data_IF_995686044983
#
_entry.id   IF_995686044983
#
_cell.length_a   1.000
_cell.length_b   1.000
_cell.length_c   1.000
_cell.angle_alpha   90.00
_cell.angle_beta   90.00
_cell.angle_gamma   90.00
#
_symmetry.space_group_name_H-M   'P 1'
#
loop_
_entity.id
_entity.type
_entity.pdbx_description
1 polymer ?
#
# COMPACT_ATOMS: atom_id res chain seq x y z
N UNK A 1 32.25 2.00 -12.91
CA UNK A 1 32.06 2.98 -13.19
C UNK A 1 31.20 3.61 -12.12
N UNK A 2 31.57 4.21 -10.72
CA UNK A 2 31.09 4.06 -9.56
C UNK A 2 30.07 5.02 -9.16
N UNK A 3 28.69 4.19 -9.12
CA UNK A 3 27.52 5.06 -8.29
C UNK A 3 27.89 6.05 -7.17
N UNK A 4 28.32 6.93 -7.08
CA UNK A 4 28.22 7.48 -5.40
C UNK A 4 27.21 6.95 -4.58
N UNK A 5 26.74 6.64 -4.13
CA UNK A 5 26.02 6.47 -3.00
C UNK A 5 26.06 7.75 -1.90
N UNK A 6 24.68 8.18 -1.89
CA UNK A 6 24.53 9.86 -1.28
C UNK A 6 24.68 9.27 0.48
N UNK A 7 25.64 10.17 0.70
CA UNK A 7 26.02 9.81 2.02
C UNK A 7 24.47 10.22 3.24
N UNK A 8 23.41 10.68 3.04
CA UNK A 8 22.44 10.14 4.28
C UNK A 8 21.95 8.71 4.13
N UNK A 9 22.45 7.73 3.45
CA UNK A 9 22.03 6.24 3.69
C UNK A 9 22.80 5.53 4.64
N UNK A 10 23.91 6.53 5.11
CA UNK A 10 24.89 5.91 5.99
C UNK A 10 24.39 5.50 7.84
N UNK A 11 23.68 6.83 8.00
CA UNK A 11 23.58 7.03 10.14
C UNK A 11 22.52 5.86 10.38
N UNK A 12 21.75 5.16 9.48
CA UNK A 12 20.73 4.68 9.84
C UNK A 12 21.53 2.73 9.95
N UNK A 13 22.27 3.10 9.20
CA UNK A 13 23.14 1.22 8.99
C UNK A 13 24.20 1.42 10.55
N UNK A 14 23.77 0.54 11.10
CA UNK A 14 24.64 0.09 12.35
C UNK A 14 23.54 0.46 14.13
N UNK A 15 22.30 1.54 13.55
CA UNK A 15 21.89 1.69 15.30
C UNK A 15 20.49 0.29 14.97
N UNK A 16 20.16 0.22 13.97
CA UNK A 16 18.71 -0.82 14.17
C UNK A 16 19.40 -1.69 14.88
N UNK A 17 20.57 -2.43 14.72
CA UNK A 17 20.38 -4.17 15.09
C UNK A 17 20.69 -3.80 16.68
N UNK A 18 21.42 -3.10 17.33
CA UNK A 18 21.31 -3.38 18.87
C UNK A 18 20.04 -2.72 19.26
N UNK A 19 18.74 -2.14 18.65
CA UNK A 19 17.26 -1.78 19.09
C UNK A 19 16.95 -3.22 19.26
N UNK A 20 17.32 -4.16 17.87
CA UNK A 20 16.50 -5.60 17.86
C UNK A 20 17.02 -6.06 18.51
N UNK A 21 18.13 -6.35 19.10
CA UNK A 21 19.04 -6.82 20.09
C UNK A 21 18.36 -6.56 21.60
N UNK A 22 18.11 -5.78 22.09
CA UNK A 22 17.59 -4.75 22.89
C UNK A 22 16.13 -5.86 23.16
N UNK A 23 15.06 -5.61 21.95
CA UNK A 23 13.65 -6.19 21.64
C UNK A 23 14.00 -7.82 22.21
N UNK A 24 14.74 -8.30 21.69
CA UNK A 24 15.17 -9.94 21.82
C UNK A 24 15.28 -9.88 23.23
N UNK A 25 16.37 -9.32 24.18
CA UNK A 25 16.76 -9.22 25.39
C UNK A 25 15.21 -9.10 26.12
N UNK A 26 14.41 -7.79 25.96
CA UNK A 26 13.09 -7.29 26.82
C UNK A 26 12.34 -8.42 26.57
N UNK A 27 12.00 -9.43 25.15
CA UNK A 27 10.97 -10.15 25.05
C UNK A 27 11.25 -11.38 26.02
N UNK A 28 12.67 -11.55 25.72
CA UNK A 28 13.12 -13.14 26.21
C UNK A 28 14.03 -13.27 27.38
N UNK A 29 14.80 -12.09 27.70
CA UNK A 29 15.39 -12.49 28.84
C UNK A 29 14.49 -12.60 30.36
N UNK A 30 13.41 -12.07 30.62
CA UNK A 30 12.72 -12.33 32.04
C UNK A 30 12.66 -13.80 32.24
N UNK A 31 12.79 -14.04 33.25
CA UNK A 31 12.60 -15.60 33.69
C UNK A 31 12.06 -16.36 33.56
N UNK A 32 10.10 -15.52 33.65
CA UNK A 32 8.95 -16.26 33.13
C UNK A 32 8.12 -15.74 31.91
N UNK A 33 9.48 -15.51 30.88
CA UNK A 33 9.27 -14.99 29.73
C UNK A 33 8.54 -16.52 28.80
N UNK A 34 8.01 -15.89 28.19
CA UNK A 34 7.29 -17.52 27.01
C UNK A 34 8.56 -17.21 25.83
N UNK A 35 9.29 -18.44 25.72
CA UNK A 35 10.58 -18.85 24.50
C UNK A 35 9.55 -19.18 23.51
N UNK A 36 8.81 -18.33 22.37
CA UNK A 36 8.60 -19.24 21.19
C UNK A 36 9.34 -19.84 20.42
N UNK A 37 10.01 -21.28 20.44
CA UNK A 37 11.14 -21.54 19.74
C UNK A 37 11.39 -21.45 18.68
N UNK A 38 10.27 -22.03 17.71
CA UNK A 38 10.31 -21.40 16.41
C UNK A 38 10.19 -19.90 15.74
N UNK A 39 9.82 -19.20 16.79
CA UNK A 39 9.54 -17.73 16.28
C UNK A 39 11.44 -17.28 16.60
N UNK A 40 12.09 -17.38 17.41
CA UNK A 40 13.81 -17.43 17.89
C UNK A 40 14.45 -18.07 16.65
N UNK A 41 14.23 -19.17 16.39
CA UNK A 41 14.78 -20.12 15.40
C UNK A 41 14.62 -19.36 14.27
N UNK A 42 13.27 -18.91 13.46
CA UNK A 42 13.16 -17.91 12.47
C UNK A 42 14.17 -16.82 12.37
N UNK A 43 13.82 -16.17 13.46
CA UNK A 43 14.85 -15.19 13.55
C UNK A 43 16.42 -15.07 13.12
N UNK A 44 16.51 -16.37 13.95
CA UNK A 44 18.06 -16.85 13.74
C UNK A 44 18.44 -17.13 12.65
N UNK A 45 17.59 -17.92 11.88
CA UNK A 45 17.87 -18.35 10.24
C UNK A 45 17.59 -16.83 9.31
N UNK A 46 16.72 -16.09 9.54
CA UNK A 46 16.59 -14.81 8.93
C UNK A 46 18.21 -13.94 8.96
N UNK A 47 18.50 -14.08 10.69
CA UNK A 47 19.60 -12.95 10.67
C UNK A 47 21.39 -14.06 10.26
N UNK A 48 21.26 -15.02 10.57
CA UNK A 48 22.39 -15.96 9.62
C UNK A 48 22.70 -15.52 8.04
N UNK A 49 21.03 -15.90 7.39
CA UNK A 49 21.50 -15.18 6.12
C UNK A 49 21.63 -13.80 5.33
N UNK A 50 20.89 -13.04 6.57
CA UNK A 50 21.60 -11.57 6.11
C UNK A 50 23.28 -11.27 6.74
N UNK A 51 23.73 -11.48 7.90
CA UNK A 51 25.19 -11.61 8.21
C UNK A 51 25.81 -12.30 7.63
N UNK A 52 25.57 -13.60 6.89
CA UNK A 52 26.62 -14.79 6.43
C UNK A 52 27.91 -15.01 7.20
N UNK A 53 27.81 -14.71 8.55
CA UNK A 53 29.50 -15.35 9.33
C UNK A 53 29.95 -16.44 8.92
N UNK A 54 31.32 -16.22 8.50
CA UNK A 54 32.27 -17.04 8.90
C UNK A 54 31.86 -18.20 7.84
N UNK A 55 31.98 -19.54 7.60
CA UNK A 55 31.72 -20.41 6.96
C UNK A 55 30.66 -20.78 6.47
N UNK A 56 29.54 -19.95 6.90
CA UNK A 56 28.08 -19.81 6.33
C UNK A 56 27.46 -19.27 4.51
N UNK A 57 29.02 -17.95 4.76
CA UNK A 57 28.66 -17.25 3.19
C UNK A 57 29.20 -18.40 2.25
N UNK A 58 30.53 -19.62 2.78
CA UNK A 58 30.48 -20.20 1.66
C UNK A 58 29.40 -21.30 1.04
N UNK A 59 28.29 -21.51 2.28
CA UNK A 59 27.74 -22.40 1.47
C UNK A 59 25.99 -21.46 1.48
N UNK A 60 25.89 -20.28 1.03
CA UNK A 60 25.34 -19.84 1.01
C UNK A 60 25.16 -18.80 -0.34
N UNK A 61 23.79 -19.13 -1.03
CA UNK A 61 23.86 -18.60 -2.62
C UNK A 61 23.99 -17.25 -2.34
N UNK A 62 24.62 -16.21 -3.34
CA UNK A 62 24.81 -15.05 -3.20
C UNK A 62 23.19 -14.37 -3.64
N UNK A 63 22.90 -13.14 -3.44
CA UNK A 63 21.63 -12.44 -3.54
C UNK A 63 21.13 -12.49 -4.82
N UNK A 64 21.73 -12.13 -5.66
CA UNK A 64 21.55 -12.10 -7.32
C UNK A 64 20.79 -13.79 -8.15
N UNK A 65 21.16 -14.43 -6.93
CA UNK A 65 20.67 -16.14 -7.28
C UNK A 65 19.18 -16.07 -6.97
N UNK A 66 19.42 -15.72 -5.99
CA UNK A 66 17.89 -16.24 -5.37
C UNK A 66 16.98 -15.05 -4.57
N UNK A 67 16.95 -13.93 -5.49
CA UNK A 67 16.03 -12.88 -5.83
C UNK A 67 14.76 -13.76 -5.97
N UNK A 68 13.60 -12.89 -5.72
CA UNK A 68 12.63 -13.29 -6.72
C UNK A 68 12.29 -13.08 -7.96
N UNK A 69 11.88 -13.79 -8.69
CA UNK A 69 11.95 -12.60 -9.97
C UNK A 69 10.48 -14.02 -10.70
N UNK A 70 9.38 -13.42 -11.02
CA UNK A 70 8.32 -14.11 -11.34
C UNK A 70 8.43 -14.62 -12.98
N UNK A 71 9.29 -13.81 -13.74
CA UNK A 71 9.88 -14.70 -15.08
C UNK A 71 10.99 -15.64 -14.91
N UNK A 72 11.63 -15.95 -14.43
CA UNK A 72 12.80 -16.83 -13.65
C UNK A 72 12.04 -18.05 -13.15
N UNK A 73 10.91 -17.61 -12.41
CA UNK A 73 10.21 -18.70 -11.69
C UNK A 73 9.63 -19.21 -12.83
N UNK A 74 8.60 -18.61 -13.61
CA UNK A 74 7.62 -19.18 -14.12
C UNK A 74 8.56 -19.75 -15.50
N UNK A 75 9.50 -19.09 -15.86
CA UNK A 75 9.58 -19.51 -17.13
C UNK A 75 10.75 -20.85 -17.40
N UNK A 76 11.72 -20.29 -15.88
CA UNK A 76 12.61 -22.06 -15.82
C UNK A 76 12.58 -22.64 -14.73
N UNK A 77 11.62 -22.45 -13.94
CA UNK A 77 11.13 -23.28 -12.70
C UNK A 77 12.22 -23.08 -11.63
N UNK A 78 12.75 -21.82 -11.59
CA UNK A 78 13.99 -21.43 -10.38
C UNK A 78 12.76 -21.45 -8.68
N UNK A 79 12.98 -22.69 -8.68
CA UNK A 79 12.36 -22.99 -6.93
C UNK A 79 13.02 -22.37 -5.75
N UNK A 80 14.86 -22.13 -6.11
CA UNK A 80 15.65 -21.31 -5.45
C UNK A 80 14.98 -20.36 -5.06
N UNK A 81 14.53 -19.55 -6.08
CA UNK A 81 14.26 -18.09 -5.84
C UNK A 81 12.90 -18.16 -5.61
N UNK A 82 11.88 -19.51 -5.82
CA UNK A 82 10.81 -19.56 -4.85
C UNK A 82 10.94 -19.16 -3.53
N UNK A 83 11.91 -19.59 -3.20
CA UNK A 83 11.87 -19.99 -1.31
C UNK A 83 12.36 -19.38 -0.91
N UNK A 84 13.90 -19.24 -1.71
CA UNK A 84 15.11 -18.43 -0.85
C UNK A 84 14.74 -16.98 -0.58
N UNK A 85 14.18 -16.37 -1.40
CA UNK A 85 14.01 -14.95 -1.04
C UNK A 85 13.09 -14.45 -0.38
N UNK A 86 12.88 -15.00 0.28
CA UNK A 86 11.75 -14.73 1.70
C UNK A 86 12.38 -14.32 2.68
N UNK A 87 13.95 -15.51 3.08
CA UNK A 87 15.04 -15.16 3.67
C UNK A 87 15.80 -14.07 3.54
N UNK A 88 16.06 -13.50 2.28
CA UNK A 88 17.42 -12.54 1.85
C UNK A 88 16.32 -11.38 1.88
N UNK A 89 17.20 -9.95 2.65
CA UNK A 89 16.90 -8.82 2.57
C UNK A 89 18.32 -8.05 1.98
N UNK A 90 17.26 -6.97 1.22
CA UNK A 90 18.00 -6.20 0.47
C UNK A 90 18.63 -4.73 1.22
N UNK A 91 18.34 -4.63 2.65
CA UNK A 91 19.33 -3.50 3.56
C UNK A 91 19.06 -3.67 4.76
N UNK A 92 19.78 -2.96 5.95
CA UNK A 92 19.67 -3.21 6.79
C UNK A 92 18.47 -2.50 7.81
N UNK A 93 17.23 -2.04 6.93
CA UNK A 93 15.99 -1.25 7.79
C UNK A 93 15.23 -2.36 7.41
N UNK A 94 15.06 -3.09 6.09
CA UNK A 94 14.01 -3.80 5.84
C UNK A 94 14.36 -5.66 6.86
N UNK A 95 15.68 -5.48 7.39
CA UNK A 95 15.70 -6.82 8.29
C UNK A 95 15.18 -6.43 9.17
N UNK A 96 15.57 -5.65 9.53
CA UNK A 96 15.40 -5.17 11.11
C UNK A 96 14.06 -4.72 11.34
N UNK A 97 13.07 -4.45 10.50
CA UNK A 97 11.30 -4.51 10.64
C UNK A 97 10.78 -5.58 10.22
N UNK A 98 11.73 -6.31 9.31
CA UNK A 98 10.81 -7.94 9.29
C UNK A 98 11.08 -8.86 10.65
N UNK A 99 12.14 -8.67 11.16
CA UNK A 99 12.69 -9.45 12.66
C UNK A 99 11.64 -8.67 13.69
N UNK A 100 11.74 -7.27 13.87
CA UNK A 100 10.94 -6.60 14.85
C UNK A 100 9.55 -7.40 15.02
N UNK A 101 8.62 -7.29 13.72
CA UNK A 101 7.36 -7.56 13.28
C UNK A 101 7.65 -9.41 13.45
N UNK A 102 8.32 -10.02 13.11
CA UNK A 102 8.42 -11.70 13.34
C UNK A 102 8.16 -11.95 15.19
N UNK A 103 9.32 -10.72 15.60
CA UNK A 103 9.76 -11.43 17.01
C UNK A 103 7.61 -10.98 18.04
N UNK A 104 7.22 -9.75 17.13
CA UNK A 104 6.07 -9.99 17.85
C UNK A 104 4.74 -10.48 17.91
N UNK A 105 4.58 -10.52 16.42
CA UNK A 105 3.58 -11.77 15.84
C UNK A 105 3.75 -12.65 15.60
N UNK A 106 5.01 -13.17 15.74
CA UNK A 106 5.51 -14.69 15.35
C UNK A 106 5.51 -15.16 17.02
N UNK A 107 5.80 -14.43 18.07
CA UNK A 107 5.44 -14.89 19.61
C UNK A 107 4.28 -14.99 19.94
N UNK A 108 3.25 -14.19 19.27
CA UNK A 108 1.99 -14.22 19.48
C UNK A 108 0.99 -15.52 19.36
N UNK A 109 1.64 -15.65 17.80
CA UNK A 109 0.67 -16.47 17.20
C UNK A 109 1.10 -17.86 17.63
N UNK A 110 2.66 -18.05 17.73
CA UNK A 110 3.27 -19.68 18.11
C UNK A 110 2.55 -20.00 19.75
N UNK A 111 2.84 -18.43 20.72
CA UNK A 111 2.22 -18.89 21.79
C UNK A 111 0.97 -19.23 21.99
N UNK A 112 0.07 -18.91 21.80
CA UNK A 112 -1.65 -18.82 21.31
C UNK A 112 -1.85 -20.21 20.11
N UNK A 113 -0.93 -20.82 19.38
CA UNK A 113 -1.41 -22.12 18.78
C UNK A 113 -0.41 -23.57 18.65
N UNK A 114 0.40 -22.86 19.56
CA UNK A 114 1.62 -24.23 19.66
C UNK A 114 2.11 -24.27 18.54
N UNK A 115 3.78 -24.80 18.76
CA UNK A 115 4.79 -24.63 17.62
C UNK A 115 4.93 -25.18 16.47
N UNK A 116 3.68 -26.54 16.39
CA UNK A 116 3.36 -27.77 15.48
C UNK A 116 2.64 -26.65 14.68
N UNK A 117 1.58 -26.28 15.29
CA UNK A 117 0.42 -25.64 14.14
C UNK A 117 1.25 -24.51 13.33
N UNK A 118 2.06 -23.45 14.31
CA UNK A 118 3.01 -22.19 13.63
C UNK A 118 3.84 -22.67 12.88
N UNK A 119 4.28 -23.98 12.66
CA UNK A 119 5.26 -24.15 11.75
C UNK A 119 4.41 -24.18 10.73
N UNK A 120 3.29 -24.75 10.33
CA UNK A 120 2.36 -25.68 9.07
C UNK A 120 1.95 -23.87 8.82
N UNK A 121 1.53 -23.52 9.68
CA UNK A 121 1.29 -21.90 9.48
C UNK A 121 1.93 -21.18 8.65
N UNK A 122 3.28 -20.63 8.96
CA UNK A 122 4.43 -20.52 8.28
C UNK A 122 4.97 -20.78 7.01
N UNK A 123 4.60 -22.31 6.88
CA UNK A 123 5.03 -22.88 5.58
C UNK A 123 4.10 -22.72 4.69
N UNK A 124 2.97 -22.72 5.40
CA UNK A 124 1.90 -22.65 4.02
C UNK A 124 1.49 -21.10 3.82
N UNK A 125 1.43 -19.99 4.33
CA UNK A 125 1.81 -18.94 4.39
C UNK A 125 3.18 -18.29 3.60
N UNK A 126 4.50 -19.04 3.26
CA UNK A 126 5.49 -19.30 2.65
C UNK A 126 5.07 -19.26 1.23
N UNK A 127 4.53 -20.81 1.15
CA UNK A 127 3.86 -21.04 -0.06
C UNK A 127 3.36 -20.05 -0.70
N UNK A 128 1.77 -19.86 -0.08
CA UNK A 128 0.69 -18.72 -0.20
C UNK A 128 1.55 -17.64 -0.93
N UNK A 129 2.21 -17.23 -0.39
CA UNK A 129 2.65 -15.39 -0.80
C UNK A 129 3.83 -15.35 -1.86
N UNK A 130 4.12 -16.47 -1.77
CA UNK A 130 4.94 -16.61 -3.22
C UNK A 130 3.91 -17.02 -4.78
N UNK A 131 3.07 -17.98 -4.58
CA UNK A 131 2.26 -18.24 -5.16
C UNK A 131 1.15 -17.16 -5.49
N UNK A 132 0.63 -16.09 -4.84
CA UNK A 132 -0.03 -14.99 -5.10
C UNK A 132 0.64 -14.12 -5.85
N UNK A 133 1.81 -13.96 -5.20
CA UNK A 133 3.03 -13.03 -6.06
C UNK A 133 3.20 -13.81 -7.52
N UNK A 134 3.42 -14.46 -7.85
CA UNK A 134 3.48 -15.03 -8.97
C UNK A 134 2.12 -15.25 -9.94
N UNK A 135 1.03 -15.19 -9.40
CA UNK A 135 -0.33 -15.18 -9.84
C UNK A 135 -0.75 -13.95 -10.63
N UNK A 136 -0.12 -12.71 -9.59
CA UNK A 136 -0.57 -11.22 -9.56
C UNK A 136 0.29 -10.73 -10.61
N UNK A 137 1.78 -11.03 -10.77
CA UNK A 137 2.55 -10.86 -11.61
C UNK A 137 2.07 -11.02 -13.17
N UNK A 138 2.11 -12.59 -13.11
CA UNK A 138 1.60 -12.64 -14.51
C UNK A 138 -0.03 -12.23 -14.91
N UNK A 139 -0.57 -12.12 -14.02
CA UNK A 139 -1.95 -11.39 -14.47
C UNK A 139 -1.90 -10.09 -14.80
N UNK A 140 -0.94 -9.13 -13.97
CA UNK A 140 -0.52 -8.01 -14.88
C UNK A 140 0.30 -7.94 -15.96
N UNK A 141 0.95 -8.95 -16.39
CA UNK A 141 1.43 -9.09 -17.48
C UNK A 141 0.54 -9.11 -18.68
N UNK A 142 -0.35 -10.31 -18.64
CA UNK A 142 -1.92 -10.21 -19.60
C UNK A 142 -2.99 -9.34 -20.01
N UNK A 143 -2.65 -8.43 -18.30
CA UNK A 143 -3.75 -7.22 -18.62
C UNK A 143 -2.46 -5.57 -19.68
N UNK A 144 -1.12 -5.67 -19.94
CA UNK A 144 -0.28 -5.00 -20.75
C UNK A 144 0.99 -4.18 -19.66
N UNK A 145 1.18 -4.67 -18.44
CA UNK A 145 2.03 -4.32 -17.36
C UNK A 145 2.99 -5.55 -16.87
N UNK A 146 3.99 -5.37 -17.22
CA UNK A 146 5.04 -6.04 -17.38
C UNK A 146 6.10 -5.77 -16.45
N UNK A 147 6.55 -4.87 -15.55
CA UNK A 147 6.83 -4.53 -14.60
C UNK A 147 6.94 -5.62 -13.89
N UNK A 148 6.11 -5.33 -12.86
CA UNK A 148 5.67 -6.79 -11.85
C UNK A 148 6.56 -8.13 -11.92
N UNK A 149 6.47 -8.12 -13.27
CA UNK A 149 6.92 -9.76 -13.93
C UNK A 149 8.60 -9.99 -14.14
N UNK A 150 8.88 -8.78 -14.36
CA UNK A 150 10.69 -9.00 -14.60
C UNK A 150 11.20 -7.91 -13.25
N UNK A 151 10.44 -7.57 -12.29
CA UNK A 151 11.27 -7.03 -10.91
C UNK A 151 11.60 -7.77 -10.47
N UNK A 152 12.58 -7.62 -10.01
CA UNK A 152 13.65 -8.34 -8.55
C UNK A 152 13.00 -7.75 -6.90
N UNK A 153 12.64 -8.97 -6.23
CA UNK A 153 12.41 -8.88 -4.90
C UNK A 153 12.90 -9.78 -4.08
N UNK A 154 13.08 -9.69 -2.62
CA UNK A 154 13.67 -10.31 -1.49
C UNK A 154 13.31 -9.70 -0.01
N UNK A 155 12.61 -10.75 0.82
CA UNK A 155 12.21 -10.34 1.82
C UNK A 155 11.10 -10.96 2.60
N UNK A 156 10.82 -11.36 3.84
CA UNK A 156 9.82 -12.31 4.98
C UNK A 156 8.73 -11.37 4.76
N UNK A 157 8.59 -10.09 4.27
CA UNK A 157 7.71 -9.43 4.93
C UNK A 157 5.92 -9.97 4.03
N UNK A 158 6.00 -10.50 3.03
CA UNK A 158 4.62 -11.00 2.17
C UNK A 158 4.12 -12.51 3.64
N UNK A 159 5.08 -12.93 4.06
CA UNK A 159 4.76 -14.51 4.62
C UNK A 159 4.12 -13.29 6.19
N UNK A 160 5.25 -12.18 6.69
CA UNK A 160 4.38 -11.73 8.00
C UNK A 160 3.24 -10.65 7.96
N UNK A 161 3.06 -10.34 6.66
CA UNK A 161 1.75 -9.91 6.36
C UNK A 161 0.39 -10.60 5.81
N UNK A 162 1.30 -12.02 5.88
CA UNK A 162 0.03 -13.33 6.28
C UNK A 162 -0.15 -13.54 7.65
N UNK A 163 0.92 -13.94 8.47
CA UNK A 163 0.68 -13.84 9.90
C UNK A 163 0.02 -12.84 10.36
N UNK A 164 0.05 -11.22 10.23
CA UNK A 164 -0.89 -10.56 10.74
C UNK A 164 -2.31 -10.60 10.20
N UNK A 165 -2.65 -10.71 9.07
CA UNK A 165 -3.75 -11.19 8.80
C UNK A 165 -4.42 -12.38 9.49
N UNK A 166 -3.52 -13.72 9.47
CA UNK A 166 -4.06 -14.80 10.81
C UNK A 166 -4.19 -14.13 11.95
N UNK A 167 -3.39 -13.22 12.61
CA UNK A 167 -3.49 -12.95 14.05
C UNK A 167 -4.35 -11.43 14.19
N UNK A 168 -5.00 -11.27 13.43
CA UNK A 168 -6.03 -10.06 13.12
C UNK A 168 -7.26 -11.00 12.83
N UNK A 169 -7.12 -11.91 12.62
CA UNK A 169 -8.42 -12.29 12.08
C UNK A 169 -8.96 -13.51 13.90
N UNK A 170 -8.30 -13.30 14.98
CA UNK A 170 -8.15 -13.98 16.39
C UNK A 170 -8.47 -13.49 16.88
N UNK A 171 -7.52 -11.94 17.25
CA UNK A 171 -7.62 -10.84 17.90
C UNK A 171 -8.97 -9.99 17.17
N UNK A 172 -9.93 -9.34 18.05
CA UNK A 172 -10.73 -8.37 17.63
C UNK A 172 -9.84 -7.37 17.23
N UNK A 173 -9.70 -6.18 19.03
CA UNK A 173 -8.96 -4.90 18.54
C UNK A 173 -7.42 -5.47 18.85
N UNK A 174 -6.23 -4.82 17.93
CA UNK A 174 -4.64 -5.33 18.18
C UNK A 174 -4.38 -4.31 18.44
N UNK A 175 -3.25 -4.37 19.73
CA UNK A 175 -2.13 -3.50 20.46
C UNK A 175 -1.20 -3.39 19.59
N UNK A 176 -1.40 -2.46 18.17
CA UNK A 176 -0.20 -2.22 17.42
C UNK A 176 0.89 -1.07 18.19
N UNK A 177 2.06 -1.32 18.52
CA UNK A 177 2.74 -0.41 19.16
C UNK A 177 2.80 0.58 20.19
N UNK A 178 2.00 -0.21 21.08
CA UNK A 178 1.09 0.23 21.97
C UNK A 178 -0.20 0.76 22.21
N UNK A 179 -0.50 1.24 20.98
CA UNK A 179 -1.62 1.63 20.58
C UNK A 179 -3.43 1.04 20.29
N UNK A 180 -3.91 0.62 20.50
CA UNK A 180 -5.21 -0.41 20.28
C UNK A 180 -5.73 0.09 18.98
N UNK A 181 -5.41 -0.65 18.34
CA UNK A 181 -6.35 -0.46 16.91
C UNK A 181 -6.77 -1.78 16.19
N UNK A 182 -8.24 -1.15 16.13
CA UNK A 182 -8.96 -2.19 15.25
C UNK A 182 -8.70 -3.24 14.22
N UNK A 183 -8.36 -4.36 14.63
CA UNK A 183 -7.39 -5.22 13.83
C UNK A 183 -7.57 -5.67 12.37
N UNK A 184 -8.63 -4.60 11.75
CA UNK A 184 -9.25 -4.44 10.28
C UNK A 184 -8.13 -3.72 10.15
N UNK A 185 -7.77 -2.68 10.55
CA UNK A 185 -6.70 -1.82 10.10
C UNK A 185 -5.62 -2.19 10.37
N UNK A 186 -4.46 -3.28 11.18
CA UNK A 186 -3.54 -2.93 11.77
C UNK A 186 -3.27 -3.80 10.49
N UNK A 187 -3.26 -4.72 9.64
CA UNK A 187 -2.91 -4.96 8.02
C UNK A 187 -2.37 -4.21 7.07
N UNK A 188 -3.86 -3.02 7.33
CA UNK A 188 -2.86 -2.02 6.57
C UNK A 188 -2.21 -1.04 7.17
N UNK A 189 -2.43 -0.54 8.18
CA UNK A 189 -1.30 0.17 8.91
C UNK A 189 0.27 -0.01 8.71
N UNK A 190 0.48 -1.60 9.16
CA UNK A 190 1.75 -2.47 8.52
C UNK A 190 2.13 -2.66 7.42
N UNK A 191 0.97 -2.50 6.62
CA UNK A 191 1.21 -2.61 4.92
C UNK A 191 1.86 -0.09 4.57
N UNK A 192 1.44 0.13 5.19
CA UNK A 192 1.18 1.23 5.22
C UNK A 192 2.90 1.75 6.06
N UNK A 193 3.37 1.49 6.59
CA UNK A 193 4.71 1.28 7.50
C UNK A 193 5.30 0.72 6.55
N UNK A 194 5.78 -0.62 6.06
CA UNK A 194 6.33 -1.06 4.96
C UNK A 194 6.66 -0.06 4.08
N UNK A 195 5.76 0.29 3.13
CA UNK A 195 5.58 1.29 2.05
C UNK A 195 6.26 2.60 2.32
N UNK A 196 6.40 3.51 3.60
CA UNK A 196 6.72 4.32 4.15
C UNK A 196 7.85 4.52 4.09
N UNK A 197 8.45 3.49 4.48
CA UNK A 197 9.98 3.16 4.76
C UNK A 197 10.66 2.81 4.11
N UNK A 198 9.99 1.83 2.85
CA UNK A 198 10.43 1.18 1.60
C UNK A 198 9.91 1.37 0.14
N UNK A 199 10.22 2.86 -0.55
CA UNK A 199 9.26 3.14 -1.07
C UNK A 199 9.24 2.89 -2.50
N UNK A 200 10.30 1.82 -2.57
CA UNK A 200 10.42 1.07 -3.72
C UNK A 200 10.07 0.19 -4.04
N UNK A 201 9.58 -0.84 -2.52
CA UNK A 201 9.51 -2.20 -2.50
C UNK A 201 8.04 -2.48 -2.76
N UNK A 202 7.89 -3.71 -3.96
CA UNK A 202 6.94 -4.60 -3.69
C UNK A 202 5.52 -4.92 -3.31
N UNK A 203 5.03 -3.52 -3.87
CA UNK A 203 3.28 -3.66 -3.46
C UNK A 203 2.74 -5.22 -4.29
N UNK A 204 3.44 -5.58 -4.69
CA UNK A 204 2.32 -7.27 -5.36
C UNK A 204 2.80 -8.27 -4.62
N UNK A 205 4.21 -8.04 -3.99
CA UNK A 205 4.74 -8.91 -2.67
C UNK A 205 3.63 -9.07 -1.52
N UNK A 206 3.53 -7.35 -1.13
CA UNK A 206 2.77 -7.79 0.06
C UNK A 206 0.98 -7.79 0.35
N UNK A 207 0.55 -7.47 -1.43
CA UNK A 207 -0.45 -7.48 -1.75
C UNK A 207 -0.87 -9.17 -1.57
N UNK A 208 0.52 -9.89 -2.37
CA UNK A 208 0.32 -11.65 -2.39
C UNK A 208 -0.15 -11.98 -1.05
N UNK A 209 1.05 -11.25 0.21
CA UNK A 209 0.80 -11.95 1.59
C UNK A 209 -0.33 -11.31 2.44
N UNK A 210 -1.18 -10.53 1.65
CA UNK A 210 -3.05 -10.15 2.70
C UNK A 210 -3.31 -11.49 2.07
N UNK A 211 -3.58 -11.31 0.36
CA UNK A 211 -3.84 -12.50 0.10
C UNK A 211 -3.76 -14.35 0.75
N UNK A 212 -2.59 -14.35 0.94
CA UNK A 212 -1.86 -15.85 1.22
C UNK A 212 -2.55 -16.10 2.72
N UNK A 213 -2.77 -14.97 3.61
CA UNK A 213 -3.07 -14.61 4.94
C UNK A 213 -4.85 -14.92 4.75
N UNK A 214 -5.78 -14.42 3.78
CA UNK A 214 -6.81 -14.80 3.59
C UNK A 214 -7.03 -16.34 3.28
N UNK A 215 -6.42 -16.64 2.18
CA UNK A 215 -6.54 -17.68 1.70
C UNK A 215 -5.99 -19.20 2.86
N UNK A 216 -4.98 -18.85 3.62
CA UNK A 216 -4.92 -19.43 4.25
C UNK A 216 -6.24 -19.57 5.64
N UNK A 217 -6.79 -18.90 5.88
CA UNK A 217 -8.10 -18.57 6.59
C UNK A 217 -8.98 -19.41 6.32
N UNK A 218 -8.96 -19.10 5.19
CA UNK A 218 -10.50 -20.11 4.15
C UNK A 218 -10.09 -21.17 4.36
N UNK A 219 -9.27 -21.60 3.57
CA UNK A 219 -8.69 -23.24 3.87
C UNK A 219 -8.66 -23.91 5.12
N UNK A 220 -8.28 -23.39 6.31
CA UNK A 220 -8.27 -24.01 7.78
C UNK A 220 -9.60 -23.46 8.28
N UNK A 221 -10.43 -22.41 8.18
CA UNK A 221 -11.55 -22.22 8.86
C UNK A 221 -12.85 -22.09 8.26
N UNK A 222 -12.78 -22.08 7.10
CA UNK A 222 -14.48 -21.81 6.15
C UNK A 222 -14.59 -20.61 6.10
N UNK A 223 -15.54 -20.21 5.42
CA UNK A 223 -15.65 -18.73 4.84
C UNK A 223 -16.39 -17.70 6.07
N UNK A 224 -16.50 -18.75 6.86
CA UNK A 224 -17.85 -18.61 8.22
C UNK A 224 -16.60 -17.07 9.06
N UNK A 225 -15.32 -17.61 9.30
CA UNK A 225 -14.60 -16.65 9.80
C UNK A 225 -14.00 -15.55 9.08
N UNK A 226 -14.05 -15.44 7.82
CA UNK A 226 -14.18 -14.56 7.04
C UNK A 226 -15.27 -12.98 7.04
N UNK A 227 -16.13 -13.65 7.49
CA UNK A 227 -17.45 -12.63 7.33
C UNK A 227 -17.44 -11.64 8.30
N UNK A 228 -16.58 -11.46 9.52
CA UNK A 228 -16.39 -9.75 10.36
C UNK A 228 -15.70 -9.28 9.87
N UNK A 229 -14.28 -9.96 8.94
CA UNK A 229 -13.37 -9.29 8.39
C UNK A 229 -13.96 -8.06 7.09
N UNK A 230 -15.20 -8.95 6.56
CA UNK A 230 -15.28 -7.93 5.13
C UNK A 230 -16.87 -7.70 6.02
N UNK A 231 -17.48 -7.65 6.72
CA UNK A 231 -19.31 -7.46 6.71
C UNK A 231 -18.88 -5.43 6.92
N UNK A 232 -17.66 -5.21 8.09
CA UNK A 232 -17.30 -3.74 7.34
C UNK A 232 -17.08 -2.72 6.34
N UNK A 233 -16.34 -3.56 5.56
CA UNK A 233 -16.11 -3.16 4.59
C UNK A 233 -17.25 -3.76 3.06
N UNK A 234 -18.01 -4.59 3.41
CA UNK A 234 -19.74 -4.53 3.10
C UNK A 234 -20.88 -3.53 3.78
N UNK A 235 -20.34 -3.04 4.60
CA UNK A 235 -21.32 -2.10 5.63
C UNK A 235 -21.00 -0.82 4.73
N UNK A 236 -20.12 -0.25 4.84
CA UNK A 236 -19.45 0.90 3.70
C UNK A 236 -19.65 0.86 2.59
N UNK A 237 -19.56 0.08 1.55
CA UNK A 237 -20.10 0.08 0.71
C UNK A 237 -21.10 0.02 0.07
N UNK A 238 -22.39 -0.43 1.22
CA UNK A 238 -23.52 -0.63 0.52
C UNK A 238 -24.67 0.19 1.35
N UNK A 239 -23.70 1.56 2.21
CA UNK A 239 -24.35 2.53 3.02
C UNK A 239 -24.84 3.67 1.80
N UNK A 240 -24.61 3.89 0.61
CA UNK A 240 -24.74 4.38 -0.29
C UNK A 240 -26.09 3.91 -0.64
N UNK A 241 -25.95 2.83 -1.43
CA UNK A 241 -27.29 2.18 -1.64
C UNK A 241 -28.36 1.89 -0.40
N UNK A 242 -27.86 1.96 0.62
CA UNK A 242 -29.04 2.11 1.70
C UNK A 242 -29.59 3.49 1.72
N UNK A 243 -28.70 4.76 1.38
CA UNK A 243 -29.19 5.73 1.57
C UNK A 243 -30.02 6.22 -0.02
N UNK A 244 -29.64 5.48 -0.29
CA UNK A 244 -30.36 5.56 -2.14
C UNK A 244 -31.88 5.07 -1.62
N UNK A 245 -32.05 3.98 -1.20
CA UNK A 245 -33.19 3.26 -1.50
C UNK A 245 -34.41 4.04 -0.06
N UNK A 246 -33.46 4.59 1.29
CA UNK A 246 -34.04 5.81 2.04
C UNK A 246 -34.44 6.30 1.16
N UNK A 247 -33.83 7.29 0.21
CA UNK A 247 -34.49 8.61 0.05
C UNK A 247 -35.64 7.91 -0.98
N UNK A 248 -35.36 6.93 -1.68
CA UNK A 248 -36.71 6.41 -2.95
C UNK A 248 -37.74 5.94 -1.84
N UNK A 249 -37.78 5.71 -0.94
CA UNK A 249 -38.60 5.32 0.03
C UNK A 249 -39.35 6.18 0.68
N UNK A 250 -38.88 7.67 1.04
CA UNK A 250 -39.70 8.62 1.16
C UNK A 250 -39.84 9.14 0.30
N UNK A 251 -39.64 9.51 -0.91
CA UNK A 251 -40.22 10.08 -2.33
C UNK A 251 -41.59 9.01 -2.56
N UNK A 252 -41.73 8.23 -2.39
CA UNK A 252 -42.79 7.05 -2.80
C UNK A 252 -44.07 7.16 -1.31
N UNK A 253 -43.41 7.87 -0.55
CA UNK A 253 -44.45 8.01 0.63
C UNK A 253 -45.14 9.30 0.63
N UNK A 254 -44.06 10.27 0.22
CA UNK A 254 -44.68 11.49 0.07
C UNK A 254 -45.75 12.54 -1.06
N UNK A 255 -46.53 11.87 -1.63
CA UNK A 255 -47.73 12.21 -2.26
C UNK A 255 -48.79 12.23 -1.63
N UNK A 256 -49.72 13.37 -0.78
CA UNK A 256 -50.37 13.49 -0.10
C UNK A 256 -50.38 14.84 0.41
N UNK A 257 -51.64 15.81 -0.05
CA UNK A 257 -51.82 16.58 -0.23
C UNK A 257 -51.70 18.15 -0.06
N UNK A 258 -52.46 19.38 -0.64
CA UNK A 258 -52.11 20.69 -1.28
C UNK A 258 -52.27 21.73 0.56
N UNK A 259 -51.82 22.73 0.25
CA UNK A 259 -52.34 23.76 0.49
C UNK A 259 -51.49 25.35 1.27
N UNK A 260 -51.78 26.60 0.18
CA UNK A 260 -51.50 27.61 0.58
C UNK A 260 -49.85 28.33 1.00
N UNK A 261 -49.98 29.46 0.37
CA UNK A 261 -48.81 30.52 0.52
C UNK A 261 -49.26 31.26 1.98
N UNK A 262 -48.18 31.99 2.16
CA UNK A 262 -47.74 33.23 2.84
C UNK A 262 -46.79 33.45 2.79
N UNK A 263 -46.50 35.25 2.70
CA UNK A 263 -45.43 35.74 2.15
C UNK A 263 -45.21 36.53 3.51
N UNK A 264 -43.13 36.59 4.27
CA UNK A 264 -42.38 37.49 4.24
C UNK A 264 -42.68 38.32 6.07
N UNK A 265 -41.48 39.04 6.13
CA UNK A 265 -39.83 38.47 5.85
C UNK A 265 -39.26 38.30 7.57
N UNK A 266 -37.94 38.47 6.83
CA UNK A 266 -36.72 38.67 7.95
C UNK A 266 -35.93 37.68 7.52
N UNK A 267 -34.51 38.47 7.37
CA UNK A 267 -33.22 38.12 7.91
C UNK A 267 -32.87 37.36 9.00
N UNK A 268 -31.68 35.95 8.59
CA UNK A 268 -30.29 36.29 8.78
C UNK A 268 -29.33 34.94 8.56
N UNK A 269 -27.97 35.01 7.84
CA UNK A 269 -27.21 33.81 7.33
C UNK A 269 -26.77 32.94 8.29
N UNK A 270 -26.13 32.06 7.65
CA UNK A 270 -25.10 30.83 7.93
C UNK A 270 -25.25 29.97 6.32
N UNK A 271 -24.28 30.32 6.07
CA UNK A 271 -23.62 29.45 4.71
C UNK A 271 -23.07 28.46 5.06
N UNK A 272 -22.79 27.83 3.77
CA UNK A 272 -22.27 26.87 3.37
C UNK A 272 -21.58 27.22 1.90
N UNK A 273 -20.87 27.07 1.80
CA UNK A 273 -19.93 27.75 1.07
C UNK A 273 -19.57 26.39 -0.38
N UNK A 274 -20.20 27.02 -1.05
CA UNK A 274 -20.34 26.53 -3.04
C UNK A 274 -18.33 26.29 -3.52
N UNK A 275 -18.56 25.12 -3.47
CA UNK A 275 -16.41 24.41 -3.02
C UNK A 275 -16.26 23.65 -4.92
N UNK A 276 -15.52 23.94 -5.78
CA UNK A 276 -15.40 23.30 -7.21
C UNK A 276 -14.71 22.14 -6.82
N UNK A 277 -14.93 20.91 -7.58
CA UNK A 277 -13.95 19.48 -7.51
C UNK A 277 -12.71 19.73 -8.35
N UNK A 278 -11.85 19.60 -8.56
CA UNK A 278 -10.53 19.67 -9.69
C UNK A 278 -10.86 17.89 -10.37
N UNK A 279 -11.06 18.49 -11.91
CA UNK A 279 -10.97 16.70 -12.95
C UNK A 279 -9.99 16.08 -12.86
N UNK A 280 -8.26 16.90 -12.32
CA UNK A 280 -7.62 16.80 -12.48
C UNK A 280 -6.86 15.19 -11.19
N UNK A 281 -7.29 16.21 -10.16
CA UNK A 281 -6.64 15.32 -8.84
C UNK A 281 -7.82 15.07 -8.26
N UNK A 282 -9.02 15.15 -8.28
CA UNK A 282 -10.15 15.53 -7.65
C UNK A 282 -9.73 16.27 -6.27
N UNK A 283 -8.74 17.55 -6.18
CA UNK A 283 -9.17 18.19 -4.82
C UNK A 283 -10.46 19.19 -4.93
N UNK A 284 -10.98 19.09 -3.48
CA UNK A 284 -11.94 20.37 -3.74
C UNK A 284 -11.20 22.10 -3.48
N UNK A 285 -11.55 22.99 -4.17
CA UNK A 285 -10.88 23.94 -4.32
C UNK A 285 -12.33 25.07 -3.84
N UNK A 286 -12.14 26.02 -3.42
CA UNK A 286 -12.61 27.34 -2.83
C UNK A 286 -13.59 27.81 -4.48
N UNK A 287 -14.85 28.22 -4.61
CA UNK A 287 -15.08 28.86 -5.89
C UNK A 287 -14.56 30.22 -6.15
N UNK A 288 -13.39 30.39 -5.27
CA UNK A 288 -12.96 32.03 -6.04
C UNK A 288 -11.47 31.61 -6.50
N UNK A 289 -11.08 30.26 -6.29
CA UNK A 289 -9.74 30.23 -6.92
C UNK A 289 -9.64 29.68 -8.52
N UNK A 290 -9.33 30.41 -9.50
CA UNK A 290 -9.19 30.35 -10.92
C UNK A 290 -8.53 28.93 -11.41
N UNK A 291 -7.04 28.73 -9.76
CA UNK A 291 -6.70 27.40 -10.70
C UNK A 291 -6.73 26.26 -9.00
N UNK A 292 -6.64 25.06 -9.06
CA UNK A 292 -6.35 24.24 -7.89
C UNK A 292 -5.21 24.25 -7.22
N UNK A 293 -5.40 24.45 -6.17
CA UNK A 293 -4.68 24.54 -5.07
C UNK A 293 -3.50 23.62 -5.11
N UNK A 294 -4.08 22.53 -5.84
CA UNK A 294 -2.98 21.15 -5.47
C UNK A 294 -2.17 20.83 -6.66
N UNK A 295 -2.55 21.35 -7.89
CA UNK A 295 -2.33 20.64 -9.33
C UNK A 295 -2.06 21.87 -10.20
N UNK A 296 -2.54 23.49 -10.03
CA UNK A 296 -2.46 24.21 -10.71
C UNK A 296 -3.71 24.46 -12.24
N UNK A 297 -4.43 23.28 -12.07
CA UNK A 297 -4.83 22.92 -12.91
C UNK A 297 -6.55 24.01 -13.05
N UNK A 298 -6.55 24.69 -14.38
CA UNK A 298 -7.36 25.72 -14.52
C UNK A 298 -8.87 25.39 -13.75
N UNK A 299 -10.01 26.28 -13.53
CA UNK A 299 -10.83 25.92 -13.41
C UNK A 299 -12.24 25.70 -14.77
N UNK A 300 -12.82 24.59 -14.72
CA UNK A 300 -13.92 24.31 -15.87
C UNK A 300 -14.19 25.60 -16.83
N UNK A 301 -15.06 26.51 -15.91
CA UNK A 301 -15.87 27.94 -16.29
C UNK A 301 -15.27 28.72 -16.72
N UNK A 302 -13.74 28.83 -16.02
CA UNK A 302 -12.99 30.05 -16.72
C UNK A 302 -11.57 29.52 -17.34
N UNK A 303 -11.35 28.35 -17.89
CA UNK A 303 -10.47 28.03 -19.06
C UNK A 303 -11.09 28.25 -20.46
N UNK A 304 -12.74 28.56 -20.52
CA UNK A 304 -13.83 28.93 -21.69
C UNK A 304 -12.96 30.83 -21.59
N UNK A 305 -13.02 31.42 -20.67
CA UNK A 305 -12.79 32.76 -20.66
C UNK A 305 -11.26 33.12 -21.05
N UNK A 306 -10.44 32.56 -20.82
CA UNK A 306 -9.24 32.83 -21.38
C UNK A 306 -8.90 32.59 -23.11
N UNK A 307 -9.49 31.90 -23.47
CA UNK A 307 -9.88 31.80 -25.07
C UNK A 307 -10.56 32.39 -25.57
N UNK A 308 -11.99 33.68 -24.66
CA UNK A 308 -12.18 34.70 -25.32
C UNK A 308 -11.64 36.11 -24.70
N UNK A 309 -10.67 35.98 -24.17
CA UNK A 309 -10.11 37.29 -23.80
C UNK A 309 -8.79 37.34 -24.27
N UNK A 310 -8.63 36.51 -25.27
CA UNK A 310 -7.78 36.38 -26.32
C UNK A 310 -7.99 36.74 -27.46
N UNK A 311 -8.77 37.16 -27.77
CA UNK A 311 -9.59 37.61 -28.69
C UNK A 311 -10.18 39.01 -28.80
N UNK A 312 -10.79 39.56 -27.54
CA UNK A 312 -11.22 40.59 -27.46
C UNK A 312 -10.15 42.00 -27.37
N UNK A 313 -9.14 41.65 -27.48
CA UNK A 313 -7.78 42.65 -27.80
C UNK A 313 -7.57 43.33 -28.53
N UNK A 314 -8.39 43.90 -29.99
CA UNK A 314 -7.68 44.64 -30.94
C UNK A 314 -7.75 44.05 -32.50
N UNK A 315 -8.39 43.73 -32.99
CA UNK A 315 -8.47 43.66 -34.59
C UNK A 315 -7.36 44.54 -34.99
N UNK A 316 -6.09 43.80 -35.44
CA UNK A 316 -5.26 43.84 -36.44
C UNK A 316 -4.80 42.79 -37.14
N UNK A 317 -5.54 42.02 -37.58
CA UNK A 317 -5.00 41.33 -39.02
C UNK A 317 -4.13 42.15 -40.14
N UNK A 318 -2.47 42.02 -39.67
CA UNK A 318 -2.22 42.50 -40.33
C UNK A 318 -2.46 41.82 -41.91
N UNK A 319 -2.46 43.13 -42.93
CA UNK A 319 -3.03 42.99 -44.59
C UNK A 319 -2.16 41.68 -45.18
N UNK A 320 -2.65 40.98 -46.13
CA UNK A 320 -1.79 40.09 -46.63
C UNK A 320 -0.30 40.71 -46.93
N UNK A 321 -0.48 42.11 -47.53
CA UNK A 321 0.46 42.52 -48.22
C UNK A 321 1.40 43.27 -47.67
N UNK A 322 0.93 43.42 -46.13
CA UNK A 322 1.96 43.81 -44.97
C UNK A 322 2.89 42.31 -44.65
N UNK A 323 2.29 41.40 -44.53
CA UNK A 323 2.76 40.19 -44.49
C UNK A 323 3.67 39.26 -45.21
N UNK A 324 3.47 40.35 -46.64
CA UNK A 324 4.59 39.80 -47.99
C UNK A 324 5.71 40.62 -47.67
N UNK A 325 5.21 41.94 -47.69
CA UNK A 325 6.63 42.91 -47.06
C UNK A 325 7.64 42.42 -46.29
N UNK A 326 7.31 41.92 -45.40
CA UNK A 326 7.89 41.67 -43.94
C UNK A 326 8.88 40.40 -44.01
N UNK A 327 8.02 39.74 -45.11
CA UNK A 327 8.94 38.50 -45.31
C UNK A 327 10.40 38.89 -46.33
N UNK A 328 9.97 39.56 -47.00
CA UNK A 328 10.74 40.26 -48.42
C UNK A 328 11.75 41.14 -47.38
N UNK A 329 12.03 41.51 -46.31
CA UNK A 329 12.70 42.34 -45.76
C UNK A 329 13.50 41.29 -44.72
N UNK A 330 12.94 40.14 -44.53
CA UNK A 330 13.96 39.11 -43.62
C UNK A 330 14.78 38.53 -44.58
N UNK A 331 15.21 38.58 -45.97
CA UNK A 331 16.25 38.03 -47.07
C UNK A 331 16.82 39.00 -47.71
N UNK A 332 16.60 39.71 -47.10
CA UNK A 332 17.39 41.09 -48.25
C UNK A 332 18.15 41.91 -47.19
N UNK A 333 19.19 41.40 -46.01
CA UNK A 333 20.10 42.20 -45.45
C UNK A 333 21.71 40.96 -45.47
#
# INVERSE_FOLDING_TARGET
>A
MGVGMSSGRQDFAGRTLPLLAVQMLLQYGPAGASRPPLTAALVAANALVYFRPGAVDAHLPRLRHVMFNPHLIIKFGDLRRFFLSAFYHLCEGHFFMNMASLLRTGAKLETSTGSPEFACMVVSLLGLSQGFTLLLSKGLLSLGNDMAYYQYSAGFSGVLLGMNVVLNAREGDVVWHGVTVPAKYAALLELLLVHAFNPEAHLICNVGGILAGLAYLLLRHGPERLAPMFSGIADVVSQPARFAKKLLRSAAHGRGSSVRRHVAPAQEEVGQGMRWRCITCSCDNSRHADVCEMCSTPHPDHAFSRRRHLQDGGNNELSVEEIRRRRLERFGG
#
